data_IF_815801988652
#
_entry.id   IF_815801988652
#
_cell.length_a   1.000
_cell.length_b   1.000
_cell.length_c   1.000
_cell.angle_alpha   90.00
_cell.angle_beta   90.00
_cell.angle_gamma   90.00
#
_symmetry.space_group_name_H-M   'P 1'
#
loop_
_entity.id
_entity.type
_entity.pdbx_description
1 polymer ?
#
# COMPACT_ATOMS: atom_id res chain seq x y z
N UNK A 1 -1.83 11.43 0.17
CA UNK A 1 -1.13 11.23 -1.72
C UNK A 1 -0.33 10.12 -1.81
N UNK A 2 0.71 10.30 -1.23
CA UNK A 2 2.05 9.52 -1.85
C UNK A 2 1.97 8.22 -1.23
N UNK A 3 0.94 7.16 -0.45
CA UNK A 3 0.54 6.32 -0.25
C UNK A 3 0.19 5.21 -0.99
N UNK A 4 -1.11 6.10 -1.28
CA UNK A 4 -1.43 5.88 -2.89
C UNK A 4 -0.63 5.47 -3.97
N UNK A 5 0.41 6.84 -4.43
CA UNK A 5 1.22 6.65 -5.24
C UNK A 5 1.94 5.44 -5.31
N UNK A 6 2.32 5.12 -3.90
CA UNK A 6 3.21 4.45 -4.15
C UNK A 6 2.65 2.61 -4.67
N UNK A 7 1.58 2.92 -4.29
CA UNK A 7 0.41 1.37 -4.36
C UNK A 7 -0.29 1.01 -5.58
N UNK A 8 -0.51 2.51 -6.71
CA UNK A 8 -0.56 2.52 -8.02
C UNK A 8 0.86 2.42 -8.81
N UNK A 9 2.05 2.73 -8.49
CA UNK A 9 3.27 2.47 -9.43
C UNK A 9 3.94 1.02 -8.74
N UNK A 10 3.53 0.52 -7.78
CA UNK A 10 3.76 -0.83 -7.29
C UNK A 10 2.33 -1.41 -7.08
N UNK A 11 2.07 -2.99 -7.59
CA UNK A 11 0.39 -3.94 -7.50
C UNK A 11 0.57 -4.15 -6.23
N UNK A 12 1.14 -3.46 -5.20
CA UNK A 12 1.03 -4.02 -3.80
C UNK A 12 0.60 -2.94 -2.57
N UNK A 13 0.68 -3.90 -1.33
CA UNK A 13 0.23 -2.78 0.16
C UNK A 13 1.45 -2.06 0.28
N UNK A 14 1.79 -0.48 0.82
CA UNK A 14 2.60 0.16 1.08
C UNK A 14 2.96 -0.76 2.82
N UNK A 15 2.24 -1.75 3.40
CA UNK A 15 2.51 -2.67 4.25
C UNK A 15 3.42 -3.46 3.81
N UNK A 16 3.34 -4.23 2.45
CA UNK A 16 4.27 -4.96 1.95
C UNK A 16 5.61 -3.90 1.93
N UNK A 17 5.53 -2.63 1.03
CA UNK A 17 6.31 -1.96 1.18
C UNK A 17 7.81 -1.52 2.36
N UNK A 18 6.79 -2.06 3.55
CA UNK A 18 6.94 -1.89 4.63
C UNK A 18 8.26 -2.91 5.21
N UNK A 19 7.43 -4.46 5.10
CA UNK A 19 8.56 -5.42 5.17
C UNK A 19 9.64 -6.15 4.07
N UNK A 20 9.56 -5.33 2.99
CA UNK A 20 10.65 -5.40 2.22
C UNK A 20 11.58 -4.75 2.44
N UNK A 21 11.42 -3.46 2.78
CA UNK A 21 12.30 -2.51 3.13
C UNK A 21 13.00 -2.72 4.33
N UNK A 22 12.40 -2.79 5.66
CA UNK A 22 12.33 -3.10 7.34
C UNK A 22 12.57 -4.55 7.71
N UNK A 23 11.73 -5.41 6.93
CA UNK A 23 11.64 -6.56 7.12
C UNK A 23 10.97 -7.05 7.86
N UNK A 24 10.63 -8.16 9.11
CA UNK A 24 9.66 -8.39 9.74
C UNK A 24 9.82 -9.43 10.53
N UNK A 25 9.30 -9.66 11.78
CA UNK A 25 9.47 -10.93 12.24
C UNK A 25 10.82 -11.15 13.15
N UNK A 26 12.20 -10.39 13.03
CA UNK A 26 13.03 -10.30 13.49
C UNK A 26 13.75 -9.78 12.32
N UNK A 27 13.56 -10.50 11.42
CA UNK A 27 14.46 -11.14 9.82
C UNK A 27 14.69 -9.08 9.23
N UNK A 28 15.68 -9.23 8.68
CA UNK A 28 16.00 -7.88 7.81
C UNK A 28 14.91 -7.85 6.32
N UNK A 29 14.67 -6.56 6.32
CA UNK A 29 14.36 -6.59 4.67
C UNK A 29 14.86 -7.17 3.70
N UNK A 30 14.12 -7.81 2.36
CA UNK A 30 15.07 -8.54 1.40
C UNK A 30 15.25 -7.03 0.38
N UNK A 31 14.94 -6.11 0.47
CA UNK A 31 15.00 -5.33 -0.29
C UNK A 31 15.31 -3.63 0.65
N UNK A 32 16.22 -3.42 1.36
CA UNK A 32 16.65 -2.40 2.40
C UNK A 32 16.57 -1.06 1.55
N UNK A 33 16.82 -1.05 0.16
CA UNK A 33 17.07 -0.05 -1.13
C UNK A 33 16.13 0.77 -1.02
N UNK A 34 14.52 -0.28 -0.86
CA UNK A 34 13.80 0.18 -1.16
C UNK A 34 12.91 1.48 -0.49
N UNK A 35 12.88 1.47 0.68
CA UNK A 35 12.80 2.97 1.70
C UNK A 35 13.76 4.02 1.44
N UNK A 36 14.75 4.25 0.48
CA UNK A 36 15.35 5.24 -0.12
C UNK A 36 14.99 5.70 -2.04
N UNK A 37 13.80 4.84 -2.00
CA UNK A 37 13.15 5.50 -3.41
C UNK A 37 12.44 6.37 -3.27
N UNK A 38 12.76 7.61 -4.18
CA UNK A 38 12.30 8.92 -3.72
C UNK A 38 10.55 8.72 -4.31
N UNK A 39 10.09 9.14 -3.51
CA UNK A 39 8.20 9.41 -3.56
C UNK A 39 7.59 8.43 -2.89
N UNK A 40 8.20 7.13 -2.75
CA UNK A 40 7.57 5.85 -2.02
C UNK A 40 7.58 5.69 0.20
N UNK A 41 6.66 4.92 -0.52
CA UNK A 41 6.17 4.85 1.06
C UNK A 41 6.19 3.84 1.63
N UNK A 42 6.58 3.40 2.88
CA UNK A 42 7.35 2.02 3.48
C UNK A 42 6.67 2.17 5.12
N UNK A 43 5.31 2.42 4.65
CA UNK A 43 4.63 2.25 6.20
C UNK A 43 2.68 1.68 5.41
N UNK A 44 2.11 1.09 6.39
CA UNK A 44 1.13 0.75 6.14
C UNK A 44 -0.15 2.12 6.25
N UNK A 45 -1.38 1.52 5.20
CA UNK A 45 -2.05 2.72 4.70
C UNK A 45 -2.00 2.83 3.12
N UNK A 46 -1.08 2.66 2.11
CA UNK A 46 -1.67 2.53 0.31
C UNK A 46 -2.26 0.74 0.35
N UNK A 47 -2.89 0.84 -0.32
CA UNK A 47 -3.70 -0.40 -1.29
C UNK A 47 -4.24 -0.23 -2.76
N UNK A 48 -3.32 -0.99 -3.70
CA UNK A 48 -4.05 -1.41 -4.93
C UNK A 48 -5.06 -1.52 -5.42
N UNK A 49 -5.94 -0.76 -6.39
CA UNK A 49 -7.25 -1.10 -7.02
C UNK A 49 -6.96 -2.35 -7.87
N UNK A 50 -7.71 -3.30 -7.61
CA UNK A 50 -7.33 -4.37 -8.99
C UNK A 50 -8.88 -4.40 -9.26
N UNK A 51 -8.81 -4.37 -10.94
CA UNK A 51 -10.07 -4.06 -11.56
C UNK A 51 -10.05 -5.25 -12.91
N UNK A 52 -11.25 -6.20 -12.88
CA UNK A 52 -11.20 -7.39 -14.27
C UNK A 52 -9.80 -7.66 -14.02
N UNK A 53 -9.04 -8.31 -12.79
CA UNK A 53 -7.44 -8.53 -12.99
C UNK A 53 -6.84 -7.55 -13.25
N UNK A 54 -7.26 -6.61 -14.02
CA UNK A 54 -5.67 -5.44 -13.56
C UNK A 54 -5.73 -4.63 -12.97
N UNK A 55 -4.58 -3.61 -12.88
CA UNK A 55 -3.42 -3.07 -11.87
C UNK A 55 -3.77 -1.49 -12.29
N UNK A 56 -5.20 -0.99 -12.15
CA UNK A 56 -5.76 -0.01 -12.24
C UNK A 56 -4.95 1.46 -11.66
N UNK A 57 -4.68 1.72 -10.01
CA UNK A 57 -4.12 2.65 -9.70
C UNK A 57 -4.19 2.33 -8.14
N UNK A 58 -4.05 3.04 -7.58
CA UNK A 58 -3.80 3.08 -5.84
C UNK A 58 -4.46 4.01 -5.28
N UNK A 59 -5.32 3.44 -3.95
CA UNK A 59 -5.43 4.03 -2.66
C UNK A 59 -4.95 4.31 -1.44
N UNK A 60 -5.41 5.13 -0.84
CA UNK A 60 -4.32 5.58 0.38
C UNK A 60 -5.22 6.44 1.21
N UNK A 61 -4.83 6.19 2.97
CA UNK A 61 -5.59 7.10 3.71
C UNK A 61 -4.36 7.06 5.13
N UNK A 62 -4.69 8.70 5.29
CA UNK A 62 -3.19 8.61 6.04
C UNK A 62 -3.82 10.20 7.35
N UNK A 63 -3.53 9.73 8.38
CA UNK A 63 -3.82 10.49 9.87
C UNK A 63 -4.11 9.85 11.24
N UNK A 64 -3.68 8.29 11.20
CA UNK A 64 -4.41 7.12 12.52
C UNK A 64 -2.44 6.42 12.35
N UNK A 65 -2.74 5.48 12.96
CA UNK A 65 -1.72 4.22 12.72
C UNK A 65 -1.95 3.71 11.54
N UNK A 66 -0.40 3.07 11.05
CA UNK A 66 -0.41 2.26 9.57
C UNK A 66 -1.71 1.92 9.13
N UNK A 67 -2.09 0.71 10.70
CA UNK A 67 -3.00 -0.36 10.49
C UNK A 67 -4.70 0.55 10.29
N UNK A 68 -4.99 1.43 10.97
CA UNK A 68 -5.91 2.47 11.43
C UNK A 68 -6.26 2.80 9.77
N UNK A 69 -4.64 3.48 9.00
CA UNK A 69 -5.14 3.85 8.11
C UNK A 69 -5.24 2.98 6.65
N UNK A 70 -4.72 2.08 6.39
CA UNK A 70 -4.55 0.69 6.23
C UNK A 70 -5.93 0.24 6.21
N UNK A 71 -6.75 0.01 7.14
CA UNK A 71 -8.19 -0.55 7.35
C UNK A 71 -9.39 1.21 6.66
N UNK A 72 -8.98 1.88 6.73
CA UNK A 72 -9.61 3.20 6.22
C UNK A 72 -9.53 3.18 4.61
N UNK A 73 -8.62 3.17 4.06
CA UNK A 73 -8.13 2.29 3.01
C UNK A 73 -9.07 1.53 2.19
N UNK A 74 -9.08 0.33 2.85
CA UNK A 74 -9.62 -0.89 2.52
C UNK A 74 -11.31 -0.65 2.41
N UNK A 75 -12.02 -0.11 3.63
CA UNK A 75 -13.00 0.22 3.64
C UNK A 75 -13.60 1.36 2.55
N UNK A 76 -12.57 1.88 1.96
CA UNK A 76 -12.86 2.79 0.69
C UNK A 76 -13.34 1.65 -0.86
N UNK A 77 -12.56 0.51 -0.64
CA UNK A 77 -11.96 -0.35 -1.72
C UNK A 77 -13.27 -1.40 -1.58
N UNK A 78 -13.66 -1.36 -0.45
CA UNK A 78 -14.97 -2.48 -0.38
C UNK A 78 -15.90 -2.06 -0.89
N UNK A 79 -16.46 0.01 -0.24
CA UNK A 79 -17.39 0.35 -0.93
C UNK A 79 -17.79 0.55 -2.22
N UNK A 80 -16.66 0.22 -3.22
CA UNK A 80 -16.67 0.59 -4.67
C UNK A 80 -16.69 -1.09 -5.51
N UNK A 81 -16.43 -1.84 -4.25
CA UNK A 81 -16.06 -3.75 -4.53
C UNK A 81 -16.84 -3.67 -5.99
N UNK A 82 -18.34 -3.66 -6.63
CA UNK A 82 -19.35 -4.13 -7.23
C UNK A 82 -18.52 -3.56 -8.52
N UNK A 83 -17.96 -2.04 -8.33
CA UNK A 83 -17.40 -1.13 -9.99
C UNK A 83 -16.12 -2.43 -10.28
N UNK A 84 -15.59 -2.74 -9.41
CA UNK A 84 -14.08 -3.05 -9.62
C UNK A 84 -14.41 -4.75 -10.26
N UNK A 85 -15.22 -5.07 -10.85
CA UNK A 85 -15.19 -6.50 -11.00
C UNK A 85 -14.69 -6.77 -12.36
#
# INVERSE_FOLDING_TARGET
MRKAKTSANFPFPTSTAAELSHGKDGKPGVVPGFAWTPGVVTYGGGLPIMAGGAHIGGIGASGGSPEEDEQCAKAGLDAIRDLLK
#
